data_IF_455534168010
#
_entry.id   IF_455534168010
#
_cell.length_a   1.000
_cell.length_b   1.000
_cell.length_c   1.000
_cell.angle_alpha   90.00
_cell.angle_beta   90.00
_cell.angle_gamma   90.00
#
_symmetry.space_group_name_H-M   'P 1'
#
loop_
_entity.id
_entity.type
_entity.pdbx_description
1 polymer ?
#
# COMPACT_ATOMS: atom_id res chain seq x y z
N UNK A 1 2.12 7.97 -18.58
CA UNK A 1 1.47 7.04 -18.11
C UNK A 1 1.28 7.44 -16.23
N UNK A 2 0.36 7.05 -15.43
CA UNK A 2 0.46 6.91 -14.25
C UNK A 2 1.65 5.95 -13.80
N UNK A 3 2.61 6.72 -13.02
CA UNK A 3 3.62 5.98 -12.04
C UNK A 3 3.24 5.85 -11.06
N UNK A 4 3.23 4.48 -10.97
CA UNK A 4 3.06 3.60 -9.65
C UNK A 4 3.89 3.65 -8.62
N UNK A 5 3.90 5.05 -8.44
CA UNK A 5 4.77 5.76 -6.73
C UNK A 5 4.22 5.57 -5.52
N UNK A 6 5.23 5.26 -4.77
CA UNK A 6 4.98 4.74 -3.33
C UNK A 6 4.54 6.27 -2.84
N UNK A 7 3.62 6.29 -2.23
CA UNK A 7 3.12 7.84 -1.42
C UNK A 7 2.89 7.41 0.18
N UNK A 8 4.44 8.03 0.59
CA UNK A 8 4.05 7.77 2.08
C UNK A 8 3.31 8.77 3.22
N UNK A 9 2.86 9.68 2.54
CA UNK A 9 2.12 10.10 3.37
C UNK A 9 0.64 10.05 3.65
N UNK A 10 0.48 8.95 2.12
CA UNK A 10 -0.77 8.50 2.44
C UNK A 10 -1.18 7.17 3.16
N UNK A 11 0.42 6.61 3.36
CA UNK A 11 0.17 5.31 4.13
C UNK A 11 0.52 5.75 5.91
N UNK A 12 0.75 6.82 5.71
CA UNK A 12 0.72 7.81 7.29
C UNK A 12 -0.28 7.81 8.25
N UNK A 13 -1.11 8.68 7.09
CA UNK A 13 -2.66 8.88 7.16
C UNK A 13 -3.54 7.77 7.70
N UNK A 14 -3.30 7.27 6.37
CA UNK A 14 -4.39 5.65 6.63
C UNK A 14 -3.95 5.02 7.78
N UNK A 15 -2.49 4.85 7.87
CA UNK A 15 -1.98 4.00 9.51
C UNK A 15 -2.49 4.60 10.80
N UNK A 16 -2.94 6.44 10.58
CA UNK A 16 -3.35 7.08 12.11
C UNK A 16 -4.80 6.51 12.52
N UNK A 17 -5.54 6.55 11.18
CA UNK A 17 -6.74 6.55 11.10
C UNK A 17 -7.17 5.08 11.17
N UNK A 18 -6.53 3.97 10.97
CA UNK A 18 -6.76 2.98 11.28
C UNK A 18 -6.43 2.59 12.89
N UNK A 19 -5.13 3.07 13.06
CA UNK A 19 -4.95 2.52 14.99
C UNK A 19 -6.08 3.18 15.19
N UNK A 20 -6.65 4.73 15.37
CA UNK A 20 -7.74 5.32 16.15
C UNK A 20 -8.80 3.98 16.01
N UNK A 21 -9.16 3.53 14.88
CA UNK A 21 -10.26 2.58 14.57
C UNK A 21 -10.02 1.38 15.50
N UNK A 22 -8.87 1.07 15.70
CA UNK A 22 -8.51 -0.40 16.27
C UNK A 22 -8.68 -0.23 17.89
N UNK A 23 -7.43 0.88 18.29
CA UNK A 23 -7.63 1.28 19.74
C UNK A 23 -9.26 1.57 20.20
N UNK A 24 -10.12 2.05 19.30
CA UNK A 24 -11.74 2.20 19.45
C UNK A 24 -12.28 0.98 20.10
N UNK A 25 -12.26 0.39 19.02
CA UNK A 25 -12.84 -0.98 18.52
C UNK A 25 -12.81 -1.95 19.82
N UNK A 26 -11.62 -2.06 19.73
CA UNK A 26 -10.66 -2.96 20.74
C UNK A 26 -11.00 -3.01 22.30
N UNK A 27 -11.23 -1.84 22.45
CA UNK A 27 -11.43 -0.75 24.25
C UNK A 27 -9.49 -0.88 24.35
N UNK A 28 -8.61 -0.52 23.91
CA UNK A 28 -7.42 -0.74 23.83
C UNK A 28 -6.92 0.51 24.90
N UNK A 29 -6.09 0.01 25.88
CA UNK A 29 -5.70 1.42 26.43
C UNK A 29 -4.70 1.93 25.81
N UNK A 30 -4.03 3.39 26.19
CA UNK A 30 -3.10 4.77 25.57
C UNK A 30 -2.05 3.70 25.29
N UNK A 31 -1.51 3.12 26.21
CA UNK A 31 0.14 2.23 25.57
C UNK A 31 0.32 1.62 24.55
N UNK A 32 -1.25 1.02 24.12
CA UNK A 32 -1.19 0.27 22.23
C UNK A 32 -1.04 1.19 21.45
N UNK A 33 -1.35 2.64 21.62
CA UNK A 33 -1.56 3.66 20.42
C UNK A 33 -0.10 2.96 20.13
N UNK A 34 0.93 3.79 19.61
CA UNK A 34 2.30 3.34 19.59
C UNK A 34 2.71 1.75 18.64
N UNK A 35 2.89 0.83 19.27
CA UNK A 35 2.97 -0.64 18.74
C UNK A 35 1.62 -1.01 17.66
N UNK A 36 0.47 0.08 18.37
CA UNK A 36 -0.24 -0.79 17.04
C UNK A 36 -0.23 0.69 15.48
N UNK A 37 -0.07 1.58 15.88
CA UNK A 37 0.41 2.60 14.80
C UNK A 37 2.12 1.89 14.05
N UNK A 38 2.59 1.45 14.54
CA UNK A 38 4.20 0.89 13.68
C UNK A 38 3.48 -0.33 13.09
N UNK A 39 2.82 -1.25 13.84
CA UNK A 39 2.54 -2.53 13.06
C UNK A 39 1.64 -2.23 11.75
N UNK A 40 0.52 -1.54 11.77
CA UNK A 40 -0.37 -0.98 10.70
C UNK A 40 0.58 0.03 9.69
N UNK A 41 1.33 0.54 10.51
CA UNK A 41 2.21 1.40 9.50
C UNK A 41 2.78 0.39 8.44
N UNK A 42 3.51 -0.43 9.03
CA UNK A 42 4.33 -1.42 7.99
C UNK A 42 3.38 -2.16 7.44
N UNK A 43 2.32 -2.55 7.45
CA UNK A 43 1.80 -3.57 6.85
C UNK A 43 1.33 -2.77 5.56
N UNK A 44 0.88 -1.64 5.88
CA UNK A 44 0.11 -0.69 5.04
C UNK A 44 1.52 0.24 3.75
N UNK A 45 2.38 0.09 4.53
CA UNK A 45 3.99 0.24 3.28
C UNK A 45 4.35 -0.76 2.52
N UNK A 46 3.72 -2.12 3.55
CA UNK A 46 4.14 -3.67 2.82
C UNK A 46 3.16 -3.33 1.34
N UNK A 47 1.90 -3.62 1.73
CA UNK A 47 1.10 -3.89 0.78
C UNK A 47 1.12 -2.86 -0.49
N UNK A 48 1.09 -1.46 -0.05
CA UNK A 48 1.41 -0.21 -1.08
C UNK A 48 2.66 -0.54 -1.93
N UNK A 49 3.59 -0.89 -1.22
CA UNK A 49 5.03 -0.96 -2.36
C UNK A 49 4.88 -2.14 -3.19
N UNK A 50 4.16 -3.61 -2.66
CA UNK A 50 3.29 -4.43 -3.56
C UNK A 50 2.62 -4.14 -3.99
N UNK A 51 1.45 -3.90 -4.26
CA UNK A 51 0.64 -3.12 -5.07
C UNK A 51 1.25 -2.35 -6.34
N UNK A 52 2.19 -1.51 -6.10
CA UNK A 52 2.81 -0.59 -6.79
C UNK A 52 3.90 -1.88 -7.79
N UNK A 53 4.73 -2.41 -7.31
CA UNK A 53 5.41 -3.53 -7.96
C UNK A 53 4.22 -4.43 -8.68
N UNK A 54 3.47 -5.06 -8.13
CA UNK A 54 2.66 -5.88 -8.96
C UNK A 54 2.30 -5.50 -10.02
N UNK A 55 1.47 -3.69 -10.39
CA UNK A 55 1.37 -3.11 -11.10
C UNK A 55 2.05 -2.83 -12.32
N UNK A 56 3.54 -2.23 -11.81
CA UNK A 56 4.39 -2.14 -12.93
C UNK A 56 4.65 -3.22 -13.55
N UNK A 57 4.75 -4.32 -13.30
CA UNK A 57 5.07 -5.82 -13.68
C UNK A 57 4.14 -6.38 -14.49
N UNK A 58 2.54 -5.82 -14.29
CA UNK A 58 2.03 -6.25 -15.13
C UNK A 58 1.69 -5.37 -16.32
N UNK A 59 1.74 -4.10 -15.95
CA UNK A 59 1.95 -3.23 -17.18
C UNK A 59 3.22 -3.56 -18.16
N UNK A 60 4.06 -3.65 -17.36
CA UNK A 60 5.65 -4.42 -18.43
C UNK A 60 5.14 -5.67 -19.38
N UNK A 61 4.31 -6.43 -18.64
CA UNK A 61 4.09 -7.65 -19.35
C UNK A 61 2.95 -7.71 -20.92
N UNK A 62 2.25 -6.50 -20.30
CA UNK A 62 0.59 -6.20 -21.26
C UNK A 62 1.26 -5.12 -22.29
N UNK A 63 2.32 -4.67 -22.24
CA UNK A 63 3.38 -3.93 -23.05
C UNK A 63 4.19 -4.52 -23.75
N UNK A 64 4.62 -5.52 -23.49
CA UNK A 64 5.25 -7.09 -24.49
C UNK A 64 4.22 -7.56 -25.31
N UNK A 65 2.93 -8.13 -24.91
CA UNK A 65 2.47 -9.00 -25.73
C UNK A 65 1.87 -7.89 -26.52
N UNK A 66 1.10 -6.22 -26.18
CA UNK A 66 1.00 -5.58 -27.60
C UNK A 66 1.63 -5.03 -29.02
N UNK A 67 3.08 -5.02 -28.31
CA UNK A 67 4.34 -4.92 -29.28
C UNK A 67 4.15 -6.11 -30.17
N UNK A 68 4.03 -7.72 -29.43
CA UNK A 68 4.44 -9.14 -30.32
C UNK A 68 3.06 -9.13 -31.32
N UNK A 69 2.15 -8.49 -31.10
CA UNK A 69 0.41 -8.37 -31.87
C UNK A 69 0.74 -7.67 -32.76
N UNK A 70 1.13 -6.09 -32.75
CA UNK A 70 1.55 -5.04 -33.70
C UNK A 70 2.32 -5.30 -34.84
N UNK A 71 3.38 -6.59 -34.20
CA UNK A 71 4.35 -7.27 -35.07
C UNK A 71 4.16 -8.43 -36.27
N UNK A 72 2.63 -8.85 -35.79
CA UNK A 72 2.30 -10.42 -36.62
C UNK A 72 1.28 -9.39 -37.89
#
# INVERSE_FOLDING_TARGET
MRDYTFQPGRVVIAALIFTAIVIWQADLGWAWWVPAFILIAVVFAGMHAFYNWANTRLNEMGRRVREAEDKL
#
